data_IF_003608301323
#
_entry.id   IF_003608301323
#
_cell.length_a   1.000
_cell.length_b   1.000
_cell.length_c   1.000
_cell.angle_alpha   90.00
_cell.angle_beta   90.00
_cell.angle_gamma   90.00
#
_symmetry.space_group_name_H-M   'P 1'
#
loop_
_entity.id
_entity.type
_entity.pdbx_description
1 polymer ?
#
# COMPACT_ATOMS: atom_id res chain seq x y z
N UNK A 1 -3.58 -2.31 23.07
CA UNK A 1 -2.55 -1.86 21.28
C UNK A 1 -2.13 -3.29 21.19
N UNK A 2 -2.40 -3.43 19.91
CA UNK A 2 -1.61 -5.02 19.61
C UNK A 2 -0.32 -5.30 19.76
N UNK A 3 0.90 -6.16 20.12
CA UNK A 3 2.06 -5.97 20.38
C UNK A 3 1.81 -7.11 18.98
N UNK A 4 3.81 -6.90 18.27
CA UNK A 4 4.17 -7.38 17.52
C UNK A 4 5.14 -8.18 17.56
N UNK A 5 5.42 -9.46 17.14
CA UNK A 5 6.49 -10.56 17.30
C UNK A 5 7.45 -10.14 16.04
N UNK A 6 8.43 -8.98 16.11
CA UNK A 6 9.29 -8.83 15.12
C UNK A 6 10.81 -8.82 15.41
N UNK A 7 11.83 -9.38 14.34
CA UNK A 7 13.33 -9.56 15.17
C UNK A 7 13.91 -8.59 16.05
N UNK A 8 14.82 -9.36 16.66
CA UNK A 8 14.97 -8.25 18.17
C UNK A 8 15.68 -7.18 17.24
N UNK A 9 16.81 -8.01 16.01
CA UNK A 9 17.70 -6.78 15.68
C UNK A 9 17.36 -5.57 14.58
N UNK A 10 15.79 -5.44 14.24
CA UNK A 10 15.05 -4.30 14.15
C UNK A 10 14.76 -3.48 15.11
N UNK A 11 14.75 -3.55 16.71
CA UNK A 11 14.93 -2.93 17.70
C UNK A 11 15.70 -2.28 18.49
N UNK A 12 15.66 -1.04 17.87
CA UNK A 12 16.68 -0.23 18.39
C UNK A 12 16.26 -0.39 20.65
N UNK A 13 17.99 -0.42 20.88
CA UNK A 13 17.42 0.12 22.64
C UNK A 13 17.66 1.14 22.41
N UNK A 14 17.67 2.25 22.24
CA UNK A 14 17.77 3.88 22.76
C UNK A 14 16.06 4.13 22.13
N UNK A 15 15.62 3.81 21.06
CA UNK A 15 14.26 4.23 20.41
C UNK A 15 13.18 3.81 21.53
N UNK A 16 13.56 2.31 21.55
CA UNK A 16 12.28 1.81 22.28
C UNK A 16 12.21 2.05 23.49
N UNK A 17 13.33 2.71 24.13
CA UNK A 17 13.14 3.31 25.61
C UNK A 17 12.30 4.79 25.47
N UNK A 18 12.73 5.00 24.21
CA UNK A 18 12.25 6.69 24.04
C UNK A 18 10.74 6.46 23.87
N UNK A 19 10.13 5.71 23.09
CA UNK A 19 8.82 5.30 22.31
C UNK A 19 8.05 5.06 23.67
N UNK A 20 8.45 3.79 24.96
CA UNK A 20 8.07 3.39 25.79
C UNK A 20 7.68 4.59 26.65
N UNK A 21 8.92 5.24 27.02
CA UNK A 21 8.15 6.76 27.86
C UNK A 21 7.43 7.59 27.04
N UNK A 22 7.23 8.01 25.92
CA UNK A 22 6.49 8.52 25.21
C UNK A 22 5.16 7.89 25.04
N UNK A 23 4.75 6.70 25.10
CA UNK A 23 3.34 5.90 25.35
C UNK A 23 2.78 6.29 26.71
N UNK A 24 3.70 5.69 27.93
CA UNK A 24 3.32 6.30 28.98
C UNK A 24 2.81 7.60 29.35
N UNK A 25 3.39 8.90 28.61
CA UNK A 25 3.29 10.28 29.14
C UNK A 25 1.92 10.94 28.22
N UNK A 26 2.05 10.33 26.89
CA UNK A 26 0.88 10.34 25.86
C UNK A 26 0.63 9.12 25.33
N UNK A 27 -0.93 8.38 26.03
CA UNK A 27 -0.94 7.34 25.23
C UNK A 27 -1.39 7.65 24.16
N UNK A 28 -2.53 8.93 24.08
CA UNK A 28 -3.48 9.06 22.78
C UNK A 28 -2.34 9.95 21.49
N UNK A 29 -1.43 10.27 21.83
CA UNK A 29 -0.42 10.79 21.01
C UNK A 29 -0.92 12.40 20.36
N UNK A 30 -1.42 12.84 21.52
CA UNK A 30 -1.84 13.91 21.02
C UNK A 30 -0.74 15.03 20.90
N UNK A 31 0.27 15.00 21.84
CA UNK A 31 1.30 16.08 21.96
C UNK A 31 2.28 15.29 20.69
N UNK A 32 2.49 16.26 19.48
CA UNK A 32 3.17 16.27 18.21
C UNK A 32 4.65 16.81 18.46
N UNK A 33 4.97 17.08 19.79
CA UNK A 33 6.12 17.55 20.46
C UNK A 33 7.24 16.13 19.78
N UNK A 34 8.58 16.57 18.96
CA UNK A 34 9.90 16.15 19.37
C UNK A 34 9.90 15.49 20.58
N UNK A 35 10.75 14.62 20.83
CA UNK A 35 11.70 14.06 22.15
C UNK A 35 13.11 14.46 21.67
N UNK A 36 13.30 15.41 22.73
CA UNK A 36 14.84 15.46 22.73
C UNK A 36 15.79 14.80 23.90
N UNK A 37 16.33 14.95 23.14
CA UNK A 37 17.58 13.77 23.78
C UNK A 37 18.49 14.61 24.32
N UNK A 38 19.25 15.25 25.51
CA UNK A 38 20.39 15.87 25.38
C UNK A 38 21.49 15.07 25.82
N UNK A 39 23.06 15.44 25.89
CA UNK A 39 24.03 14.82 26.23
C UNK A 39 25.39 15.28 25.95
N UNK A 40 25.69 16.27 26.61
CA UNK A 40 26.60 17.70 27.14
C UNK A 40 26.35 18.64 26.47
N UNK A 41 26.91 18.60 25.37
CA UNK A 41 26.89 19.54 24.43
C UNK A 41 26.49 18.81 22.72
N UNK A 42 25.80 18.00 22.70
CA UNK A 42 24.84 17.34 21.90
C UNK A 42 23.43 17.34 22.46
N UNK A 43 22.38 17.70 21.37
CA UNK A 43 21.55 17.33 21.35
C UNK A 43 20.42 16.78 20.00
N UNK A 44 19.86 15.37 20.49
CA UNK A 44 19.34 14.55 19.29
C UNK A 44 18.02 14.91 19.28
N UNK A 45 17.84 15.47 18.44
CA UNK A 45 15.82 16.13 17.96
C UNK A 45 15.36 14.84 17.55
N UNK A 46 14.14 14.18 18.27
CA UNK A 46 13.36 12.60 17.53
C UNK A 46 12.11 13.01 17.03
N UNK A 47 11.79 13.06 15.91
CA UNK A 47 10.43 13.13 15.78
C UNK A 47 9.19 12.18 16.38
N UNK A 48 8.19 12.86 16.87
CA UNK A 48 7.42 11.99 17.34
C UNK A 48 6.98 10.70 16.78
N UNK A 49 7.04 10.76 15.19
CA UNK A 49 6.28 9.78 14.76
C UNK A 49 7.63 9.26 13.95
N UNK A 50 8.22 8.21 13.97
CA UNK A 50 9.12 7.60 13.37
C UNK A 50 9.09 6.15 13.43
N UNK A 51 10.25 5.59 12.68
CA UNK A 51 10.21 3.77 12.38
C UNK A 51 9.09 3.21 12.41
N UNK A 52 8.78 1.94 12.36
CA UNK A 52 7.91 1.01 11.27
C UNK A 52 6.38 1.36 12.13
N UNK A 53 4.99 1.61 11.47
CA UNK A 53 4.25 1.62 11.68
C UNK A 53 3.11 0.40 12.04
N UNK A 54 2.01 0.56 12.22
CA UNK A 54 1.75 -0.46 12.68
C UNK A 54 1.43 -1.88 11.30
N UNK A 55 0.98 -1.29 10.41
CA UNK A 55 1.40 -2.12 9.10
C UNK A 55 2.35 -2.47 8.55
N UNK A 56 3.24 -2.16 8.66
CA UNK A 56 5.27 -3.00 8.58
C UNK A 56 4.96 -3.74 9.30
N UNK A 57 4.91 -3.14 11.09
CA UNK A 57 5.05 -4.50 11.95
C UNK A 57 4.16 -5.79 11.69
N UNK A 58 3.14 -5.73 11.57
CA UNK A 58 2.34 -6.53 11.27
C UNK A 58 2.68 -7.38 9.66
N UNK A 59 3.16 -6.56 8.64
CA UNK A 59 3.87 -7.58 7.13
C UNK A 59 4.76 -8.31 7.75
N UNK A 60 5.91 -7.68 8.42
CA UNK A 60 7.17 -8.19 8.67
C UNK A 60 6.27 -9.40 9.73
N UNK A 61 6.11 -9.13 10.79
CA UNK A 61 5.64 -10.45 11.63
C UNK A 61 5.27 -11.45 11.02
N UNK A 62 3.64 -11.50 9.87
CA UNK A 62 3.03 -12.22 8.59
C UNK A 62 4.11 -13.30 8.01
N UNK A 63 4.93 -12.21 7.74
CA UNK A 63 6.18 -12.70 6.45
C UNK A 63 7.07 -13.65 7.33
N UNK A 64 7.32 -12.99 8.51
CA UNK A 64 8.65 -14.25 9.43
C UNK A 64 7.83 -15.77 9.59
N UNK A 65 6.22 -15.54 9.83
CA UNK A 65 5.53 -16.51 10.06
C UNK A 65 5.46 -17.58 9.33
N UNK A 66 5.16 -16.83 7.77
CA UNK A 66 4.87 -17.38 6.70
C UNK A 66 6.48 -18.04 6.76
N UNK A 67 7.34 -18.00 6.46
CA UNK A 67 8.54 -18.60 6.64
C UNK A 67 8.87 -19.89 7.63
N UNK A 68 8.71 -19.76 8.96
CA UNK A 68 8.21 -20.41 10.12
C UNK A 68 7.61 -21.97 10.12
N UNK A 69 6.29 -21.51 9.75
CA UNK A 69 4.80 -22.01 9.39
C UNK A 69 5.20 -23.31 8.04
N UNK A 70 6.38 -22.96 7.19
CA UNK A 70 6.45 -23.85 6.02
C UNK A 70 8.08 -23.95 5.56
N UNK A 71 8.86 -24.47 6.49
CA UNK A 71 9.97 -24.68 6.60
C UNK A 71 10.41 -25.47 4.67
N UNK A 72 9.10 -26.68 4.71
CA UNK A 72 9.65 -27.14 3.23
C UNK A 72 9.01 -26.92 2.40
N UNK A 73 7.93 -25.47 1.84
CA UNK A 73 7.98 -24.41 0.96
C UNK A 73 8.79 -23.83 -0.04
N UNK A 74 8.11 -23.53 -1.17
CA UNK A 74 8.63 -22.51 -1.49
C UNK A 74 7.54 -20.91 -1.19
N UNK A 75 8.47 -20.19 -1.18
CA UNK A 75 7.93 -18.94 -0.37
C UNK A 75 7.96 -17.42 -1.63
N UNK A 76 6.96 -16.98 -1.99
CA UNK A 76 7.50 -15.93 -2.42
C UNK A 76 6.57 -14.95 -2.21
N UNK A 77 6.88 -13.67 -2.07
CA UNK A 77 6.22 -12.68 -2.15
C UNK A 77 6.20 -11.51 -3.29
N UNK A 78 4.63 -11.35 -3.69
CA UNK A 78 4.40 -10.87 -4.78
C UNK A 78 4.98 -9.87 -5.29
N UNK A 79 5.54 -9.00 -4.62
CA UNK A 79 6.45 -7.83 -4.97
C UNK A 79 7.74 -7.56 -3.85
N UNK A 80 8.29 -6.71 -3.80
CA UNK A 80 8.93 -5.78 -1.93
C UNK A 80 7.57 -5.42 -0.82
N UNK A 81 8.24 -6.80 -0.19
CA UNK A 81 7.17 -6.52 1.02
C UNK A 81 6.70 -4.85 1.75
N UNK A 82 7.67 -3.85 1.66
CA UNK A 82 7.95 -2.87 2.04
C UNK A 82 8.79 -1.83 1.06
N UNK A 83 8.87 -0.75 0.93
CA UNK A 83 9.81 -0.27 0.12
C UNK A 83 11.29 -0.01 1.26
N UNK A 84 11.61 -0.63 1.78
CA UNK A 84 12.67 -0.92 2.64
C UNK A 84 13.97 -2.13 2.38
N UNK A 85 14.96 -1.77 1.75
CA UNK A 85 15.72 -2.60 0.98
C UNK A 85 16.33 -4.18 2.08
N UNK A 86 16.48 -3.17 3.31
CA UNK A 86 17.43 -4.20 4.06
C UNK A 86 16.26 -5.06 4.65
N UNK A 87 14.73 -4.83 5.11
CA UNK A 87 14.13 -5.76 5.18
C UNK A 87 13.49 -6.59 4.32
N UNK A 88 13.96 -6.31 2.91
CA UNK A 88 13.83 -7.18 1.75
C UNK A 88 14.87 -8.29 1.53
N UNK A 89 16.47 -7.51 1.84
CA UNK A 89 17.41 -8.54 1.57
C UNK A 89 16.86 -9.59 2.93
N UNK A 90 17.08 -9.13 3.94
CA UNK A 90 16.51 -10.05 5.10
C UNK A 90 15.87 -11.56 5.29
N UNK A 91 14.82 -11.04 4.30
CA UNK A 91 13.78 -11.79 3.77
C UNK A 91 14.30 -13.17 2.71
N UNK A 92 14.63 -12.40 1.84
CA UNK A 92 15.50 -12.97 0.51
C UNK A 92 16.44 -14.07 0.90
N UNK A 93 17.83 -13.74 2.20
CA UNK A 93 18.27 -14.34 2.50
C UNK A 93 17.97 -15.53 3.71
N UNK A 94 16.71 -15.62 3.83
CA UNK A 94 15.62 -16.58 4.41
C UNK A 94 15.45 -17.21 2.74
N UNK A 95 15.33 -17.23 1.84
CA UNK A 95 15.14 -17.99 1.02
C UNK A 95 13.79 -17.25 0.31
N UNK A 96 13.26 -16.27 0.71
CA UNK A 96 12.54 -15.69 0.06
C UNK A 96 12.48 -14.78 -1.58
N UNK A 97 11.41 -15.54 -2.54
CA UNK A 97 11.35 -14.66 -3.97
C UNK A 97 10.54 -14.08 -4.09
N UNK A 98 11.06 -12.74 -5.17
CA UNK A 98 10.16 -11.51 -5.50
C UNK A 98 9.49 -12.67 -6.87
N UNK A 99 8.08 -12.38 -6.77
CA UNK A 99 7.34 -12.61 -8.27
C UNK A 99 7.87 -11.74 -9.17
N UNK A 100 7.75 -9.85 -8.71
CA UNK A 100 7.87 -9.44 -9.57
C UNK A 100 8.60 -8.03 -8.65
N UNK A 101 8.69 -6.99 -9.43
CA UNK A 101 9.55 -6.06 -9.02
C UNK A 101 8.64 -5.00 -8.84
N UNK A 102 9.09 -3.51 -8.00
CA UNK A 102 8.39 -2.27 -7.82
C UNK A 102 7.38 -1.84 -9.00
N UNK A 103 7.84 -2.14 -10.30
CA UNK A 103 7.02 -1.53 -11.16
C UNK A 103 6.19 -2.35 -12.36
N UNK A 104 6.15 -3.73 -11.63
CA UNK A 104 5.24 -4.38 -11.91
C UNK A 104 6.28 -5.79 -13.21
N UNK A 105 7.18 -5.41 -13.34
CA UNK A 105 8.01 -6.35 -14.05
C UNK A 105 8.51 -7.65 -13.46
N UNK A 106 7.86 -8.50 -14.04
CA UNK A 106 8.32 -10.12 -14.13
C UNK A 106 9.74 -10.51 -13.72
N UNK A 107 9.80 -11.53 -12.20
CA UNK A 107 11.07 -12.03 -12.08
C UNK A 107 11.00 -13.50 -11.94
N UNK A 108 9.84 -13.87 -11.96
CA UNK A 108 9.84 -15.36 -11.53
C UNK A 108 8.89 -15.85 -12.73
N UNK A 109 8.76 -16.47 -13.62
CA UNK A 109 7.44 -16.52 -14.57
C UNK A 109 6.06 -17.26 -13.52
N UNK A 110 5.05 -16.97 -13.82
CA UNK A 110 3.79 -17.20 -12.88
C UNK A 110 3.62 -19.25 -13.21
N UNK A 111 4.14 -20.09 -14.48
CA UNK A 111 4.16 -21.11 -14.83
C UNK A 111 5.15 -21.96 -13.61
N UNK A 112 5.77 -21.21 -12.90
CA UNK A 112 7.20 -21.91 -11.92
C UNK A 112 6.39 -21.59 -10.59
N UNK A 113 5.14 -20.82 -10.35
CA UNK A 113 4.31 -20.95 -9.23
C UNK A 113 3.17 -22.27 -9.00
N UNK A 114 3.60 -22.88 -8.50
CA UNK A 114 2.24 -24.28 -8.29
C UNK A 114 1.68 -23.44 -6.82
N UNK A 115 -0.01 -24.29 -7.35
CA UNK A 115 -0.82 -24.41 -5.60
C UNK A 115 -0.30 -24.80 -4.55
N UNK A 116 0.99 -25.38 -4.61
CA UNK A 116 1.30 -25.92 -3.34
C UNK A 116 2.26 -25.19 -2.49
N UNK A 117 3.16 -24.00 -3.44
CA UNK A 117 3.58 -23.10 -2.92
C UNK A 117 3.45 -21.71 -1.63
N UNK A 118 3.88 -21.00 -1.20
CA UNK A 118 3.39 -20.00 -0.62
C UNK A 118 3.63 -18.49 -0.66
N UNK A 119 2.31 -17.82 -1.11
CA UNK A 119 2.64 -16.33 -1.62
C UNK A 119 1.63 -15.13 -0.67
N UNK A 120 2.99 -14.50 -0.53
CA UNK A 120 2.52 -13.44 0.33
C UNK A 120 1.78 -12.25 -0.33
N UNK A 121 1.09 -11.37 0.24
CA UNK A 121 0.61 -10.42 -0.32
C UNK A 121 1.05 -9.31 0.27
N UNK A 122 2.00 -8.27 -0.55
CA UNK A 122 2.54 -6.96 0.22
C UNK A 122 1.77 -5.90 1.14
N UNK A 123 2.01 -5.49 1.78
CA UNK A 123 1.61 -4.50 2.97
C UNK A 123 0.62 -3.45 2.16
N UNK A 124 1.31 -3.32 0.94
CA UNK A 124 0.45 -2.12 -0.22
C UNK A 124 -0.57 -2.54 -1.40
N UNK A 125 -0.58 -4.42 -0.72
CA UNK A 125 -1.75 -4.83 -1.24
C UNK A 125 -1.47 -5.48 -3.14
N UNK A 126 -2.76 -6.24 -3.09
CA UNK A 126 -2.33 -6.54 -4.89
C UNK A 126 -3.79 -5.97 -5.71
N UNK A 127 -4.00 -6.12 -7.24
CA UNK A 127 -4.77 -6.00 -7.92
C UNK A 127 -5.69 -7.21 -7.55
N UNK A 128 -7.39 -6.78 -7.96
CA UNK A 128 -7.94 -7.87 -8.05
C UNK A 128 -8.16 -8.69 -9.47
N UNK A 129 -6.53 -8.84 -10.63
CA UNK A 129 -6.84 -9.56 -11.70
C UNK A 129 -5.39 -10.56 -11.12
N UNK A 130 -4.48 -10.07 -10.44
CA UNK A 130 -3.55 -10.54 -9.57
C UNK A 130 -3.73 -11.79 -8.47
N UNK A 131 -4.65 -11.05 -7.82
CA UNK A 131 -5.52 -12.40 -6.95
C UNK A 131 -6.14 -13.24 -7.35
N UNK A 132 -7.18 -13.01 -8.37
CA UNK A 132 -8.03 -13.90 -9.50
C UNK A 132 -6.84 -14.64 -10.15
N UNK A 133 -5.74 -14.32 -10.70
CA UNK A 133 -4.94 -15.29 -11.05
C UNK A 133 -3.56 -15.99 -10.21
N UNK A 134 -3.81 -15.30 -8.54
CA UNK A 134 -2.71 -16.68 -7.99
C UNK A 134 -4.15 -17.62 -7.09
N UNK A 135 -5.38 -17.34 -7.28
CA UNK A 135 -6.50 -17.64 -6.88
C UNK A 135 -7.08 -19.02 -7.96
N UNK A 136 -7.06 -18.68 -8.80
CA UNK A 136 -7.13 -19.92 -10.23
C UNK A 136 -6.18 -20.83 -9.83
N UNK A 137 -4.78 -20.17 -9.64
CA UNK A 137 -3.59 -21.55 -9.87
C UNK A 137 -3.72 -22.51 -8.43
N UNK A 138 -4.87 -22.02 -7.69
CA UNK A 138 -5.31 -23.09 -6.40
C UNK A 138 -4.41 -22.31 -4.93
N UNK A 139 -3.99 -21.31 -5.22
CA UNK A 139 -2.90 -20.74 -3.79
C UNK A 139 -3.81 -20.30 -2.76
N UNK A 140 -3.82 -19.97 -1.55
CA UNK A 140 -4.20 -19.23 -0.49
C UNK A 140 -3.30 -18.11 -0.52
N UNK A 141 -4.39 -17.08 -0.88
CA UNK A 141 -4.01 -15.33 -1.03
C UNK A 141 -3.87 -14.99 0.57
N UNK A 142 -4.93 -15.89 1.39
CA UNK A 142 -5.39 -14.95 2.32
C UNK A 142 -4.43 -15.13 4.00
N UNK A 143 -3.95 -15.98 4.46
CA UNK A 143 -3.51 -16.79 4.94
C UNK A 143 -2.19 -15.94 5.98
N UNK A 144 -1.67 -15.36 4.62
CA UNK A 144 -0.48 -14.85 4.72
C UNK A 144 -0.28 -13.31 3.62
N UNK A 145 -1.84 -12.51 4.16
CA UNK A 145 -2.29 -11.25 3.34
C UNK A 145 -1.63 -10.77 4.48
N UNK A 146 -0.54 -9.31 4.06
CA UNK A 146 0.22 -8.47 4.47
C UNK A 146 -0.44 -7.20 4.37
N UNK A 147 -1.34 -7.12 3.50
CA UNK A 147 -2.38 -5.60 3.55
C UNK A 147 -2.83 -4.44 4.59
N UNK A 148 -1.91 -3.29 4.30
CA UNK A 148 -2.05 -2.78 5.76
C UNK A 148 -3.68 -2.37 6.06
N UNK A 149 -4.68 -2.98 7.07
CA UNK A 149 -5.64 -2.88 6.84
C UNK A 149 -6.33 -1.10 7.00
N UNK A 150 -5.44 0.02 7.10
CA UNK A 150 -5.39 1.42 6.56
C UNK A 150 -5.18 1.48 4.99
N UNK A 151 -5.07 0.51 4.18
CA UNK A 151 -5.02 0.68 2.39
C UNK A 151 -6.54 0.25 2.38
N UNK A 152 -6.44 -1.21 2.81
CA UNK A 152 -7.97 -1.59 2.95
C UNK A 152 -9.12 -1.12 3.25
N UNK A 153 -8.80 0.43 3.95
CA UNK A 153 -10.11 1.15 4.44
C UNK A 153 -10.30 2.40 3.29
N UNK A 154 -9.41 2.46 2.35
CA UNK A 154 -9.35 3.56 1.48
C UNK A 154 -9.90 2.19 0.23
N UNK A 155 -10.03 1.22 0.13
CA UNK A 155 -10.71 0.72 -0.70
C UNK A 155 -12.26 0.39 -0.45
N UNK A 156 -12.78 0.16 0.70
CA UNK A 156 -13.81 0.10 1.36
C UNK A 156 -14.57 1.16 1.54
N UNK A 157 -13.85 2.80 1.37
CA UNK A 157 -14.40 3.70 1.28
C UNK A 157 -14.63 3.91 0.30
N UNK A 158 -14.06 3.93 -1.05
CA UNK A 158 -14.25 4.13 -2.12
C UNK A 158 -15.07 3.01 -2.84
N UNK A 159 -15.30 1.85 -2.33
CA UNK A 159 -16.29 0.87 -2.58
C UNK A 159 -17.87 1.39 -2.28
N UNK A 160 -18.01 1.99 -1.02
CA UNK A 160 -18.79 2.75 -0.40
C UNK A 160 -19.17 4.05 -1.39
N UNK A 161 -18.60 4.84 -1.77
CA UNK A 161 -18.35 5.85 -2.43
C UNK A 161 -19.49 5.78 -4.10
N UNK A 162 -18.76 4.55 -4.51
CA UNK A 162 -19.52 3.47 -5.89
C UNK A 162 -20.95 2.92 -5.29
N UNK A 163 -21.05 2.60 -4.17
CA UNK A 163 -22.95 2.07 -4.58
C UNK A 163 -23.60 3.17 -4.34
N UNK A 164 -22.65 4.65 -3.49
CA UNK A 164 -23.72 5.92 -4.13
C UNK A 164 -23.49 6.72 -4.79
N UNK A 165 -23.22 5.95 -6.27
CA UNK A 165 -22.88 6.98 -7.87
C UNK A 165 -21.73 7.72 -7.49
N UNK A 166 -20.99 7.80 -6.88
CA UNK A 166 -19.49 8.83 -6.98
C UNK A 166 -18.64 7.98 -8.01
N UNK A 167 -17.74 8.79 -8.76
CA UNK A 167 -16.96 8.76 -9.41
C UNK A 167 -15.81 8.57 -8.33
N UNK A 168 -14.78 8.01 -8.36
CA UNK A 168 -13.44 7.64 -7.17
C UNK A 168 -12.08 9.00 -8.38
N UNK A 169 -11.81 9.93 -7.68
CA UNK A 169 -10.96 10.54 -8.11
C UNK A 169 -9.51 9.78 -7.10
N UNK A 170 -8.79 9.48 -7.38
CA UNK A 170 -8.15 8.66 -6.45
C UNK A 170 -6.80 9.58 -6.72
N UNK A 171 -6.14 10.26 -5.48
CA UNK A 171 -4.92 11.13 -5.49
C UNK A 171 -3.97 10.09 -5.56
N UNK A 172 -2.83 10.14 -5.99
CA UNK A 172 -1.53 8.95 -6.35
C UNK A 172 -1.17 9.12 -7.44
N UNK A 173 0.53 8.41 -7.26
CA UNK A 173 1.34 7.54 -8.28
C UNK A 173 0.86 7.08 -9.37
N UNK A 174 0.15 6.91 -10.46
CA UNK A 174 -0.57 6.14 -11.48
C UNK A 174 0.47 4.48 -11.15
N UNK A 175 1.95 4.34 -11.22
CA UNK A 175 2.62 3.48 -11.81
C UNK A 175 3.03 2.64 -10.22
N UNK A 176 2.64 3.49 -9.42
CA UNK A 176 2.82 2.87 -7.67
C UNK A 176 1.95 1.66 -7.49
N UNK A 177 2.89 0.47 -6.79
CA UNK A 177 1.61 -0.51 -6.42
C UNK A 177 0.42 -0.61 -5.91
N UNK A 178 0.63 0.51 -4.65
CA UNK A 178 -0.50 1.00 -4.13
C UNK A 178 -1.45 2.03 -4.97
N UNK A 179 -1.54 2.35 -5.49
CA UNK A 179 -1.93 2.65 -6.51
C UNK A 179 -2.62 1.69 -7.32
N UNK A 180 -1.76 1.79 -7.65
CA UNK A 180 -2.26 0.33 -8.67
C UNK A 180 -3.59 -0.78 -8.34
N UNK A 181 -3.44 -1.31 -7.03
CA UNK A 181 -4.34 -1.96 -6.34
C UNK A 181 -5.72 -1.53 -5.74
N UNK A 182 -5.36 -0.09 -5.56
CA UNK A 182 -6.35 1.18 -5.18
C UNK A 182 -7.51 1.00 -6.43
N UNK A 183 -6.92 1.66 -7.62
CA UNK A 183 -7.57 1.65 -8.88
C UNK A 183 -8.06 0.46 -9.50
N UNK A 184 -7.98 -0.72 -9.29
CA UNK A 184 -8.42 -1.74 -9.52
C UNK A 184 -9.23 -2.08 -8.74
N UNK A 185 -9.03 -2.29 -7.02
CA UNK A 185 -10.21 -2.14 -6.46
C UNK A 185 -11.62 -1.15 -6.84
N UNK A 186 -11.37 0.17 -6.63
CA UNK A 186 -12.37 0.84 -7.55
C UNK A 186 -13.18 0.77 -8.67
N UNK A 187 -12.65 0.48 -9.44
CA UNK A 187 -13.40 0.40 -10.90
C UNK A 187 -14.35 -0.76 -10.92
N UNK A 188 -13.87 -1.59 -10.35
CA UNK A 188 -15.29 -2.41 -9.95
C UNK A 188 -16.32 -1.69 -9.51
N UNK A 189 -16.51 -1.31 -9.29
CA UNK A 189 -17.74 -0.57 -8.44
C UNK A 189 -18.26 1.01 -8.78
N UNK A 190 -16.76 1.61 -9.79
CA UNK A 190 -17.19 3.02 -10.16
C UNK A 190 -16.50 3.24 -10.66
N UNK A 191 -16.87 4.18 -12.06
CA UNK A 191 -15.90 5.15 -13.08
C UNK A 191 -14.72 5.60 -12.02
N UNK A 192 -13.42 5.14 -12.15
CA UNK A 192 -12.33 6.00 -11.64
C UNK A 192 -11.44 6.83 -12.14
N UNK A 193 -10.40 7.90 -11.75
CA UNK A 193 -9.64 8.66 -12.33
C UNK A 193 -8.55 8.64 -11.56
N UNK A 194 -7.37 8.46 -11.82
CA UNK A 194 -6.34 8.95 -10.90
C UNK A 194 -5.50 10.26 -11.73
N UNK A 195 -5.49 11.03 -10.65
CA UNK A 195 -4.34 12.50 -10.43
C UNK A 195 -3.29 12.24 -9.74
N UNK A 196 -2.20 12.64 -9.72
CA UNK A 196 -1.09 12.69 -9.40
C UNK A 196 -0.48 13.89 -7.96
N UNK A 197 -0.97 15.04 -8.97
CA UNK A 197 -0.61 15.97 -8.17
C UNK A 197 -1.53 17.42 -8.89
N UNK A 198 -0.96 18.73 -7.61
CA UNK A 198 -2.06 20.01 -8.05
C UNK A 198 -2.19 20.25 -9.39
N UNK A 199 -0.94 20.14 -10.61
CA UNK A 199 -1.18 20.43 -11.93
C UNK A 199 -2.19 19.40 -12.34
N UNK A 200 -2.13 17.90 -12.18
CA UNK A 200 -2.74 17.12 -12.97
C UNK A 200 -4.56 17.40 -12.35
N UNK A 201 -5.03 17.72 -11.23
CA UNK A 201 -5.94 18.40 -10.23
C UNK A 201 -6.32 19.84 -10.71
N UNK A 202 -5.43 20.54 -11.16
CA UNK A 202 -6.07 21.55 -11.71
C UNK A 202 -6.91 21.22 -13.12
N UNK A 203 -5.90 20.55 -13.95
CA UNK A 203 -6.64 19.92 -15.39
C UNK A 203 -8.34 19.31 -14.78
N UNK A 204 -8.03 18.62 -14.39
CA UNK A 204 -9.26 17.72 -14.09
C UNK A 204 -10.35 18.95 -14.00
N UNK A 205 -10.02 19.78 -12.73
CA UNK A 205 -11.23 21.06 -12.62
C UNK A 205 -11.41 22.26 -13.60
N UNK A 206 -10.99 22.42 -14.51
CA UNK A 206 -10.33 23.25 -15.41
C UNK A 206 -11.50 22.61 -17.08
N UNK A 207 -11.35 21.53 -16.83
CA UNK A 207 -12.18 20.88 -17.55
C UNK A 207 -13.97 20.43 -17.08
N UNK A 208 -14.26 20.31 -15.61
CA UNK A 208 -15.69 20.46 -14.73
C UNK A 208 -16.23 21.60 -14.76
N UNK A 209 -15.51 23.18 -14.99
CA UNK A 209 -15.46 24.21 -15.26
C UNK A 209 -16.14 24.53 -16.45
N UNK A 210 -15.73 23.76 -17.64
CA UNK A 210 -16.45 23.88 -19.13
C UNK A 210 -15.00 24.77 -19.66
N UNK A 211 -13.72 24.97 -19.41
CA UNK A 211 -12.20 24.89 -19.95
C UNK A 211 -11.77 24.24 -21.17
N UNK A 212 -12.17 23.25 -20.68
CA UNK A 212 -11.26 21.79 -21.89
C UNK A 212 -12.25 20.87 -22.34
N UNK A 213 -11.90 20.57 -23.71
CA UNK A 213 -12.95 19.52 -24.05
C UNK A 213 -12.82 18.12 -23.77
N UNK A 214 -13.39 17.79 -23.64
CA UNK A 214 -13.87 16.27 -23.67
C UNK A 214 -12.19 15.10 -23.97
N UNK A 215 -12.34 15.28 -25.38
CA UNK A 215 -11.09 14.68 -26.13
C UNK A 215 -9.59 15.27 -25.16
N UNK A 216 -8.89 16.63 -24.45
CA UNK A 216 -8.31 16.98 -23.86
C UNK A 216 -7.97 15.97 -23.15
N UNK A 217 -9.23 15.90 -22.34
CA UNK A 217 -9.04 15.06 -20.91
C UNK A 217 -8.91 13.33 -21.12
N UNK A 218 -9.78 13.46 -21.83
CA UNK A 218 -9.10 11.59 -22.50
C UNK A 218 -7.88 11.38 -22.63
N UNK A 219 -7.57 12.42 -23.35
CA UNK A 219 -5.80 12.39 -23.66
C UNK A 219 -4.83 11.98 -22.36
N UNK A 220 -5.25 13.16 -21.84
CA UNK A 220 -4.69 13.51 -20.80
C UNK A 220 -4.22 12.33 -19.15
N UNK A 221 -5.10 11.99 -19.39
CA UNK A 221 -5.30 10.61 -18.68
C UNK A 221 -6.17 8.99 -18.96
N UNK A 222 -5.40 8.84 -20.33
CA UNK A 222 -5.97 8.07 -20.87
C UNK A 222 -5.25 7.15 -20.49
N UNK A 223 -4.64 6.48 -19.56
CA UNK A 223 -4.01 4.78 -19.20
C UNK A 223 -4.25 5.48 -17.48
N UNK A 224 -5.23 5.99 -16.76
CA UNK A 224 -5.30 6.21 -15.51
C UNK A 224 -6.93 6.87 -14.94
N UNK A 225 -7.65 6.35 -16.31
CA UNK A 225 -9.51 6.03 -16.16
C UNK A 225 -9.51 4.49 -16.50
N UNK A 226 -10.66 5.01 -15.92
CA UNK A 226 -11.56 3.23 -16.08
C UNK A 226 -11.68 2.99 -17.10
N UNK A 227 -12.26 1.96 -17.64
CA UNK A 227 -12.72 1.34 -18.84
C UNK A 227 -14.24 2.18 -18.71
N UNK A 228 -14.42 2.70 -20.27
CA UNK A 228 -15.69 2.97 -20.36
C UNK A 228 -16.09 4.60 -20.07
N UNK A 229 -14.74 4.86 -18.93
CA UNK A 229 -15.15 6.72 -18.78
C UNK A 229 -15.85 7.54 -19.71
N UNK A 230 -16.43 8.34 -19.25
CA UNK A 230 -17.03 9.38 -19.73
C UNK A 230 -17.64 10.68 -18.92
N UNK A 231 -15.98 11.48 -19.39
CA UNK A 231 -16.33 12.53 -18.44
C UNK A 231 -17.41 13.63 -18.16
N UNK A 232 -18.55 13.28 -19.36
CA UNK A 232 -19.64 14.43 -19.23
C UNK A 232 -20.67 14.24 -18.48
N UNK A 233 -20.79 12.45 -17.88
CA UNK A 233 -21.27 12.24 -17.22
C UNK A 233 -20.83 11.22 -15.69
N UNK A 234 -19.89 10.92 -15.87
CA UNK A 234 -19.14 10.27 -14.56
C UNK A 234 -18.66 11.48 -14.02
N UNK A 235 -17.99 12.42 -14.10
CA UNK A 235 -17.75 13.63 -13.46
C UNK A 235 -19.08 14.81 -12.62
N UNK A 236 -19.88 14.41 -12.75
CA UNK A 236 -21.21 15.07 -12.00
C UNK A 236 -21.17 15.13 -10.62
N UNK A 237 -20.74 13.89 -10.13
CA UNK A 237 -20.29 13.40 -8.51
C UNK A 237 -19.32 12.58 -8.09
N UNK A 238 -18.12 12.82 -7.50
CA UNK A 238 -17.09 12.33 -7.49
C UNK A 238 -16.93 12.67 -5.78
N UNK A 239 -16.01 11.43 -5.16
CA UNK A 239 -15.44 11.38 -4.50
C UNK A 239 -13.88 11.37 -4.05
N UNK A 240 -12.77 11.97 -3.42
CA UNK A 240 -12.04 11.70 -3.37
C UNK A 240 -11.39 10.77 -2.65
N UNK A 241 -10.37 10.32 -2.95
CA UNK A 241 -9.56 9.18 -1.84
C UNK A 241 -8.01 9.59 -2.17
N UNK A 242 -7.43 9.27 -1.34
CA UNK A 242 -6.04 9.69 -1.07
C UNK A 242 -4.74 8.57 -0.74
N UNK A 243 -4.12 8.26 -2.35
CA UNK A 243 -2.82 7.29 -2.03
C UNK A 243 -1.74 7.68 -2.18
N UNK A 244 -0.30 7.31 -2.24
CA UNK A 244 0.75 7.46 -2.67
C UNK A 244 1.08 8.44 -3.41
#
# INVERSE_FOLDING_TARGET
MKKFEIPEYYKSPIITKVKAKRKLNDPRKRDFSPTILKFDNVEFIISRHFGFCYGVENAIEKSYRAIQDNPDKNIYLLSQMIHNQEVNNDLQDQGVKFIQDTEGNQLVPWDEISGDDIVIIPAFGTTIETSNLLISKGLDIHTYDTTCPFVEKVWNRSAKLGQADHTIIIHGKFRHEETKATFSHSRVNSPSIIVRDMKETKILGDYILGNLSKEEILTHFKDKISDGFDPETDLQKFGVVNQT
#
